data_IF_389553963706
#
_entry.id   IF_389553963706
#
_cell.length_a   1.000
_cell.length_b   1.000
_cell.length_c   1.000
_cell.angle_alpha   90.00
_cell.angle_beta   90.00
_cell.angle_gamma   90.00
#
_symmetry.space_group_name_H-M   'P 1'
#
loop_
_entity.id
_entity.type
_entity.pdbx_description
1 polymer ?
#
# COMPACT_ATOMS: atom_id res chain seq x y z
N UNK A 1 -11.10 29.53 -22.28
CA UNK A 1 -9.85 29.06 -21.58
C UNK A 1 -10.37 28.23 -20.84
N UNK A 2 -9.73 26.85 -20.89
CA UNK A 2 -9.81 25.60 -20.39
C UNK A 2 -9.84 25.58 -18.69
N UNK A 3 -10.86 24.87 -18.28
CA UNK A 3 -10.51 24.36 -17.02
C UNK A 3 -9.85 23.21 -17.26
N UNK A 4 -8.69 23.26 -16.93
CA UNK A 4 -7.84 21.87 -16.59
C UNK A 4 -8.06 20.87 -15.62
N UNK A 5 -8.81 20.30 -15.68
CA UNK A 5 -9.26 18.86 -14.26
C UNK A 5 -7.88 18.72 -13.75
N UNK A 6 -7.27 19.69 -12.46
CA UNK A 6 -6.65 19.02 -11.75
C UNK A 6 -6.68 17.94 -11.27
N UNK A 7 -6.45 16.23 -11.68
CA UNK A 7 -7.12 15.60 -11.22
C UNK A 7 -6.04 15.20 -10.06
N UNK A 8 -6.08 15.21 -8.66
CA UNK A 8 -5.91 15.32 -7.59
C UNK A 8 -5.17 13.85 -6.83
N UNK A 9 -4.18 13.91 -7.22
CA UNK A 9 -3.18 12.53 -7.12
C UNK A 9 -3.30 12.06 -5.44
N UNK A 10 -4.09 10.79 -5.41
CA UNK A 10 -3.27 10.69 -3.86
C UNK A 10 -2.29 9.71 -3.73
N UNK A 11 -1.41 10.23 -2.74
CA UNK A 11 -0.60 9.04 -2.61
C UNK A 11 -0.24 9.09 -1.20
N UNK A 12 0.13 7.93 -0.91
CA UNK A 12 0.24 7.22 0.54
C UNK A 12 1.78 5.95 0.61
N UNK A 13 2.40 6.07 1.89
CA UNK A 13 3.52 5.33 2.21
C UNK A 13 3.06 3.82 2.80
N UNK A 14 3.52 2.89 2.08
CA UNK A 14 3.14 1.74 2.43
C UNK A 14 4.56 0.99 3.26
N UNK A 15 4.28 -0.20 3.88
CA UNK A 15 5.48 -0.90 4.13
C UNK A 15 5.24 -2.64 3.07
N UNK A 16 6.54 -2.93 2.71
CA UNK A 16 6.69 -3.73 2.15
C UNK A 16 7.48 -4.53 3.34
N UNK A 17 7.33 -5.91 3.23
CA UNK A 17 7.59 -6.94 4.40
C UNK A 17 7.80 -8.68 3.89
N UNK A 18 8.56 -8.83 4.79
CA UNK A 18 8.80 -10.47 4.77
C UNK A 18 8.58 -10.67 6.23
N UNK A 19 7.69 -11.98 6.18
CA UNK A 19 7.69 -12.86 7.27
C UNK A 19 8.68 -14.15 6.96
N UNK A 20 9.99 -13.94 7.97
CA UNK A 20 10.70 -15.14 7.85
C UNK A 20 10.25 -16.92 8.70
N UNK A 21 8.93 -16.65 8.90
CA UNK A 21 8.28 -17.54 9.63
C UNK A 21 7.79 -18.60 8.59
N UNK A 22 7.09 -17.75 7.94
CA UNK A 22 5.79 -18.23 6.88
C UNK A 22 6.65 -18.18 5.67
N UNK A 23 7.97 -17.81 5.14
CA UNK A 23 8.06 -17.03 3.83
C UNK A 23 7.61 -16.68 2.76
N UNK A 24 6.42 -15.67 3.61
CA UNK A 24 5.54 -14.80 2.72
C UNK A 24 5.94 -13.35 2.67
N UNK A 25 5.66 -13.00 1.78
CA UNK A 25 5.43 -10.93 1.57
C UNK A 25 4.34 -10.68 1.65
N UNK A 26 4.19 -9.32 2.11
CA UNK A 26 3.36 -8.66 2.18
C UNK A 26 3.17 -7.06 1.86
N UNK A 27 2.25 -6.33 1.44
CA UNK A 27 2.34 -4.68 1.77
C UNK A 27 0.83 -4.25 2.72
N UNK A 28 1.38 -3.29 3.76
CA UNK A 28 0.33 -3.05 4.80
C UNK A 28 0.62 -1.73 4.91
N UNK A 29 -0.33 -0.29 4.97
CA UNK A 29 -0.16 0.85 4.99
C UNK A 29 0.16 1.04 6.89
N UNK A 30 0.27 0.61 7.42
CA UNK A 30 0.72 0.23 9.00
C UNK A 30 1.97 0.59 8.85
N UNK A 31 2.19 1.09 10.57
CA UNK A 31 3.57 1.63 10.22
C UNK A 31 4.47 0.19 11.26
N UNK A 32 3.51 -0.59 12.06
CA UNK A 32 4.08 -1.49 12.63
C UNK A 32 3.22 -2.96 12.06
N UNK A 33 3.59 -3.05 10.69
CA UNK A 33 2.88 -4.59 10.10
C UNK A 33 3.34 -5.58 11.23
N UNK A 34 1.87 -6.64 10.79
CA UNK A 34 2.39 -8.28 11.18
C UNK A 34 2.03 -8.83 10.22
N UNK A 35 1.85 -10.00 10.31
CA UNK A 35 2.08 -11.25 9.35
C UNK A 35 0.45 -11.09 9.18
N UNK A 36 0.21 -11.43 7.89
CA UNK A 36 -1.45 -11.67 7.79
C UNK A 36 -1.84 -13.17 8.09
N UNK A 37 -0.90 -13.67 7.50
CA UNK A 37 -1.18 -15.45 8.17
C UNK A 37 -0.87 -15.49 9.31
N UNK A 38 0.20 -15.20 10.43
CA UNK A 38 0.53 -16.00 11.40
C UNK A 38 0.71 -15.26 12.59
N UNK A 39 0.20 -13.82 12.17
CA UNK A 39 0.23 -12.84 13.72
C UNK A 39 1.28 -12.04 14.12
N UNK A 40 2.12 -12.69 13.39
CA UNK A 40 3.80 -12.53 13.86
C UNK A 40 4.39 -11.73 13.48
N UNK A 41 5.87 -10.95 13.74
CA UNK A 41 6.33 -9.88 13.61
C UNK A 41 6.78 -10.36 12.39
N UNK A 42 7.40 -9.14 11.44
CA UNK A 42 7.66 -9.09 10.12
C UNK A 42 9.21 -8.00 9.88
N UNK A 43 9.73 -8.43 9.16
CA UNK A 43 10.63 -7.68 8.76
C UNK A 43 10.29 -6.71 7.31
N UNK A 44 10.30 -5.09 7.83
CA UNK A 44 9.91 -4.22 7.12
C UNK A 44 11.57 -4.20 5.87
N UNK A 45 11.00 -4.26 4.86
CA UNK A 45 12.05 -4.13 3.54
C UNK A 45 12.19 -2.99 2.98
N UNK A 46 11.20 -2.43 2.84
CA UNK A 46 11.34 -0.83 2.01
C UNK A 46 9.68 -0.60 2.46
N UNK A 47 9.81 0.91 2.12
CA UNK A 47 8.88 2.20 2.59
C UNK A 47 7.98 2.91 1.42
N UNK A 48 8.16 2.67 0.19
CA UNK A 48 7.79 2.72 -1.31
C UNK A 48 6.66 3.79 -0.69
N UNK A 49 6.36 4.72 -1.40
CA UNK A 49 5.25 5.99 -1.57
C UNK A 49 4.18 5.61 -3.13
N UNK A 50 2.90 5.23 -2.64
CA UNK A 50 2.46 4.60 -3.61
C UNK A 50 1.22 5.68 -4.26
N UNK A 51 0.71 5.36 -5.17
CA UNK A 51 0.17 6.91 -5.89
C UNK A 51 -1.35 6.27 -6.31
N UNK A 52 -2.16 6.30 -5.71
CA UNK A 52 -3.48 6.08 -6.07
C UNK A 52 -4.41 6.73 -7.15
N UNK A 53 -4.44 6.38 -8.09
CA UNK A 53 -5.36 6.29 -9.11
C UNK A 53 -6.41 6.35 -8.43
N UNK A 54 -7.25 7.20 -8.62
CA UNK A 54 -8.89 7.64 -8.86
C UNK A 54 -9.28 6.02 -9.99
N UNK A 55 -9.24 5.49 -9.72
CA UNK A 55 -10.80 4.09 -10.53
C UNK A 55 -11.35 4.57 -10.32
N UNK A 56 -12.50 5.11 -11.72
CA UNK A 56 -13.34 5.66 -12.11
C UNK A 56 -14.04 4.59 -11.76
N UNK A 57 -15.31 4.65 -10.77
CA UNK A 57 -16.32 3.70 -10.35
C UNK A 57 -16.89 3.17 -11.59
N UNK A 58 -16.67 2.33 -12.28
CA UNK A 58 -17.86 1.11 -13.04
C UNK A 58 -18.89 1.30 -11.99
N UNK A 59 -19.71 1.68 -12.69
CA UNK A 59 -21.18 1.37 -11.88
C UNK A 59 -21.83 0.25 -12.67
N UNK A 60 -22.40 -0.53 -12.21
CA UNK A 60 -22.91 -1.78 -12.67
C UNK A 60 -24.03 -2.26 -11.58
#
# INVERSE_FOLDING_TARGET
>A
MGAGRETAVRAQVVAHWLCRSCEVEGRDPDREPTCWNCGGAVTVTARPTVFLDAVRGEAE
#
